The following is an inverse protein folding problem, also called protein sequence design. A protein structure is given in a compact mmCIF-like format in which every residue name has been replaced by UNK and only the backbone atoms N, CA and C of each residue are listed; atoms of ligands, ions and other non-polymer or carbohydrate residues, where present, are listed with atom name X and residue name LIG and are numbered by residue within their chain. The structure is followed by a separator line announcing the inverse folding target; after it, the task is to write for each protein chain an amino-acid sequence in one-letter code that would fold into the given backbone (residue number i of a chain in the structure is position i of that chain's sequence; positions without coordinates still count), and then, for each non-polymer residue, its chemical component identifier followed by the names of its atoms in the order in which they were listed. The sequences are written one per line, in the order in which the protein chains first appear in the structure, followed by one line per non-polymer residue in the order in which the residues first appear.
data_IF_261613146059
#
_entry.id   IF_261613146059
#
_cell.length_a   1.000
_cell.length_b   1.000
_cell.length_c   1.000
_cell.angle_alpha   90.00
_cell.angle_beta   90.00
_cell.angle_gamma   90.00
#
_symmetry.space_group_name_H-M   'P 1'
#
loop_
_entity.id
_entity.type
_entity.pdbx_description
1 polymer ?
#
# COMPACT_ATOMS: atom_id res chain seq x y z
N UNK A 1 9.02 4.09 24.22
CA UNK A 1 8.76 2.79 22.84
C UNK A 1 10.10 1.77 23.55
N UNK A 2 9.70 0.72 23.93
CA UNK A 2 10.26 -0.11 24.66
C UNK A 2 11.54 -0.90 23.91
N UNK A 3 11.78 -0.31 22.82
CA UNK A 3 12.65 -0.93 21.93
C UNK A 3 13.74 -0.01 21.24
N UNK A 4 13.69 1.23 22.05
CA UNK A 4 14.84 2.19 21.47
C UNK A 4 14.61 3.19 20.54
N UNK A 5 13.41 2.95 19.16
CA UNK A 5 13.06 3.63 18.08
C UNK A 5 12.28 4.60 18.62
N UNK A 6 12.98 6.12 17.49
CA UNK A 6 12.19 7.33 17.88
C UNK A 6 11.15 7.44 16.51
N UNK A 7 11.58 7.18 15.41
CA UNK A 7 10.55 7.10 14.19
C UNK A 7 10.31 5.93 13.33
N UNK A 8 9.55 5.47 13.23
CA UNK A 8 9.60 4.15 12.00
C UNK A 8 9.08 4.77 10.84
N UNK A 9 9.93 4.39 9.45
CA UNK A 9 9.39 5.00 7.96
C UNK A 9 9.46 3.03 7.33
N UNK A 10 8.69 3.49 6.61
CA UNK A 10 8.18 1.89 5.65
C UNK A 10 8.11 2.49 4.25
N UNK A 11 8.79 1.54 3.71
CA UNK A 11 9.28 1.75 2.07
C UNK A 11 8.95 0.18 1.79
N UNK A 12 7.92 0.15 0.91
CA UNK A 12 7.50 -1.00 -0.50
C UNK A 12 7.72 -0.49 -1.91
N UNK A 13 8.06 -1.55 -2.55
CA UNK A 13 9.14 -1.37 -3.76
C UNK A 13 7.83 -2.58 -4.70
N UNK A 14 7.51 -2.21 -5.92
CA UNK A 14 6.68 -3.39 -6.86
C UNK A 14 5.43 -3.51 -5.86
N UNK A 15 5.40 -5.07 -5.84
CA UNK A 15 4.73 -5.71 -5.15
C UNK A 15 4.50 -5.53 -3.41
N UNK A 16 5.65 -5.19 -2.98
CA UNK A 16 5.94 -4.74 -1.60
C UNK A 16 5.02 -3.36 -1.19
N UNK A 17 4.99 -2.78 -2.53
CA UNK A 17 4.20 -1.50 -1.73
C UNK A 17 2.39 -1.85 -1.23
N UNK A 18 1.98 -3.00 -1.84
CA UNK A 18 1.35 -3.51 -1.73
C UNK A 18 1.29 -3.35 -0.21
N UNK A 19 1.81 -4.28 0.30
CA UNK A 19 2.03 -4.88 1.51
C UNK A 19 2.46 -4.00 2.57
N UNK A 20 3.55 -2.75 2.18
CA UNK A 20 3.65 -1.54 3.16
C UNK A 20 2.59 -0.89 3.29
N UNK A 21 1.52 -0.47 2.24
CA UNK A 21 0.62 -0.17 2.28
C UNK A 21 -0.51 -0.28 3.13
N UNK A 22 -1.24 -1.46 3.30
CA UNK A 22 -2.04 -1.99 3.83
C UNK A 22 -1.49 -2.35 5.25
N UNK A 23 0.26 -2.84 5.56
CA UNK A 23 0.23 -2.44 7.08
C UNK A 23 0.62 -1.56 7.66
N UNK A 24 0.79 -0.04 7.08
CA UNK A 24 0.42 1.20 7.79
C UNK A 24 -0.95 1.83 8.15
N UNK A 25 -1.59 0.75 7.28
CA UNK A 25 -3.37 0.95 7.17
C UNK A 25 -3.35 0.54 8.79
N UNK A 26 -3.35 -0.76 8.46
CA UNK A 26 -3.92 -1.61 10.15
C UNK A 26 -2.77 -0.54 11.15
N UNK A 27 -1.47 -0.59 11.21
CA UNK A 27 -0.42 0.51 12.25
C UNK A 27 -0.50 1.23 12.00
N UNK A 28 -1.00 2.46 13.23
CA UNK A 28 -0.54 3.88 13.18
C UNK A 28 1.07 4.13 13.51
N UNK A 29 2.17 3.24 14.13
CA UNK A 29 3.48 3.48 14.35
C UNK A 29 3.95 4.01 13.71
N UNK A 30 3.64 3.81 12.30
CA UNK A 30 4.93 3.98 10.53
C UNK A 30 4.21 5.92 11.31
N UNK A 31 5.88 7.07 11.09
CA UNK A 31 5.86 7.79 10.91
C UNK A 31 5.74 8.38 9.23
N UNK A 32 6.11 7.24 8.64
CA UNK A 32 6.47 7.91 6.93
C UNK A 32 6.22 6.51 6.07
N UNK A 33 5.49 6.78 5.20
CA UNK A 33 5.28 5.61 4.48
C UNK A 33 5.44 5.81 2.77
N UNK A 34 6.84 5.07 2.41
CA UNK A 34 6.94 5.30 0.71
C UNK A 34 6.49 4.12 0.17
N UNK A 35 5.68 4.61 -1.10
CA UNK A 35 5.81 3.43 -2.07
C UNK A 35 6.40 3.72 -3.49
N UNK A 36 7.46 2.81 -3.57
CA UNK A 36 8.01 3.08 -5.33
C UNK A 36 7.36 1.66 -6.27
N UNK A 37 6.90 2.70 -7.65
CA UNK A 37 6.30 1.64 -8.62
C UNK A 37 5.02 0.55 -8.18
N UNK A 38 4.77 1.29 -7.36
CA UNK A 38 3.78 0.33 -6.40
C UNK A 38 2.38 0.49 -7.02
N UNK A 39 1.51 -0.51 -6.75
CA UNK A 39 0.21 -0.55 -7.23
C UNK A 39 -0.69 0.46 -6.23
N UNK A 40 -1.51 1.43 -7.13
CA UNK A 40 -2.23 2.09 -6.46
C UNK A 40 -3.85 2.04 -6.20
N UNK A 41 -4.26 0.82 -6.62
CA UNK A 41 -5.73 0.47 -7.11
C UNK A 41 -5.79 -0.88 -7.64
N UNK A 42 -6.48 -1.38 -6.87
CA UNK A 42 -7.16 -3.29 -7.82
C UNK A 42 -8.03 -2.68 -8.35
N UNK A 43 -9.26 -1.56 -8.65
CA UNK A 43 -9.88 -1.68 -9.30
C UNK A 43 -9.53 -1.22 -10.70
N UNK A 44 -8.29 -0.75 -11.03
CA UNK A 44 -7.39 -0.39 -12.56
C UNK A 44 -6.99 -1.66 -13.14
N UNK A 45 -6.72 -2.56 -12.37
CA UNK A 45 -6.18 -4.04 -12.57
C UNK A 45 -7.52 -4.90 -13.27
N UNK A 46 -8.89 -4.46 -12.84
CA UNK A 46 -9.99 -5.11 -13.49
C UNK A 46 -10.19 -4.26 -14.80
N UNK A 47 -9.84 -2.91 -15.29
CA UNK A 47 -9.85 -2.20 -15.92
C UNK A 47 -8.71 -2.52 -17.75
N UNK A 48 -7.77 -3.41 -17.13
CA UNK A 48 -6.82 -4.05 -18.52
C UNK A 48 -7.21 -5.37 -18.39
N UNK A 49 -7.18 -5.48 -19.72
CA UNK A 49 -7.43 -7.03 -20.46
C UNK A 49 -6.41 -7.92 -20.06
N UNK A 50 -5.38 -7.55 -19.63
CA UNK A 50 -4.24 -8.41 -19.20
C UNK A 50 -3.35 -8.02 -17.95
N UNK A 51 -3.87 -8.41 -16.59
CA UNK A 51 -3.60 -8.48 -15.24
C UNK A 51 -1.83 -8.76 -15.42
N UNK A 52 -0.82 -7.94 -14.96
CA UNK A 52 0.60 -8.39 -14.89
C UNK A 52 0.59 -8.94 -13.25
N UNK A 53 0.36 -8.37 -12.57
CA UNK A 53 0.39 -8.53 -11.17
C UNK A 53 0.38 -10.00 -10.61
N UNK A 54 1.15 -10.51 -9.60
CA UNK A 54 1.17 -11.62 -9.36
C UNK A 54 -0.20 -12.03 -8.18
N UNK A 55 -1.10 -12.98 -8.68
CA UNK A 55 -2.48 -13.63 -7.45
C UNK A 55 -1.90 -13.27 -6.03
N UNK A 56 -0.84 -13.45 -5.96
CA UNK A 56 -0.32 -13.53 -4.53
C UNK A 56 0.12 -12.00 -3.93
N UNK A 57 -0.19 -11.12 -4.48
CA UNK A 57 -0.31 -9.66 -4.09
C UNK A 57 -2.23 -9.57 -4.01
N UNK A 58 -3.04 -10.33 -4.74
CA UNK A 58 -4.47 -9.44 -4.12
C UNK A 58 -5.06 -10.36 -2.85
N UNK A 59 -5.98 -9.80 -2.74
CA UNK A 59 -6.99 -10.12 -1.24
C UNK A 59 -8.34 -10.61 -1.96
N UNK A 60 -8.63 -11.91 -1.77
CA UNK A 60 -10.01 -12.56 -2.43
C UNK A 60 -11.30 -11.21 -1.65
N UNK A 61 -11.75 -10.60 -2.86
CA UNK A 61 -13.43 -9.97 -2.77
C UNK A 61 -12.90 -8.64 -2.48
N UNK A 62 -11.68 -8.31 -1.93
CA UNK A 62 -11.01 -6.74 -1.56
C UNK A 62 -12.26 -5.59 -2.07
N UNK A 63 -12.13 -5.86 -3.44
CA UNK A 63 -13.00 -4.38 -3.78
C UNK A 63 -14.42 -4.50 -3.19
N UNK A 64 -14.72 -5.69 -2.48
CA UNK A 64 -16.44 -5.67 -2.18
C UNK A 64 -16.33 -4.42 -0.87
N UNK A 65 -15.22 -4.07 -0.18
CA UNK A 65 -14.83 -3.59 0.93
C UNK A 65 -14.19 -2.29 1.08
N UNK A 66 -13.23 -2.39 0.02
CA UNK A 66 -12.10 -1.23 0.23
C UNK A 66 -11.15 -1.15 -1.02
N UNK A 67 -10.31 -0.38 -1.83
CA UNK A 67 -9.28 -0.50 -2.44
C UNK A 67 -8.61 0.30 -2.12
N UNK A 68 -7.22 0.03 -2.82
CA UNK A 68 -6.05 0.91 -2.03
C UNK A 68 -5.74 2.21 -2.26
N UNK A 69 -7.23 2.89 -3.03
CA UNK A 69 -6.94 3.96 -3.08
C UNK A 69 -7.30 4.64 -2.10
N UNK A 70 -8.32 4.14 -1.17
CA UNK A 70 -8.73 4.14 0.14
C UNK A 70 -7.88 4.05 1.25
N UNK A 71 -6.95 3.29 1.24
CA UNK A 71 -5.50 3.03 2.07
C UNK A 71 -4.73 3.88 1.88
N UNK A 72 -4.47 4.40 0.46
CA UNK A 72 -3.67 5.60 -0.28
C UNK A 72 -4.42 7.49 0.46
N UNK A 73 -5.68 7.01 0.64
CA UNK A 73 -6.26 8.54 0.89
C UNK A 73 -6.37 8.66 2.57
N UNK A 74 -6.55 7.69 3.69
CA UNK A 74 -6.27 6.96 5.16
C UNK A 74 -4.85 7.11 5.51
N UNK A 75 -3.50 7.46 4.60
CA UNK A 75 -2.19 7.88 5.10
C UNK A 75 -1.79 9.12 4.29
N UNK A 76 -2.57 9.86 3.44
CA UNK A 76 -1.94 11.52 2.92
C UNK A 76 -1.34 11.54 3.61
N UNK A 77 -1.37 12.02 4.73
CA UNK A 77 -0.70 12.80 5.30
C UNK A 77 1.12 12.36 5.60
N UNK A 78 1.11 10.96 5.54
CA UNK A 78 2.41 10.27 5.52
C UNK A 78 2.60 9.39 5.09
N UNK A 79 2.26 9.60 3.40
CA UNK A 79 2.59 8.45 2.23
C UNK A 79 3.14 9.75 1.26
N UNK A 80 4.24 8.86 1.34
CA UNK A 80 4.88 9.42 -0.63
C UNK A 80 4.96 8.35 -1.57
N UNK A 81 4.47 9.10 -2.61
CA UNK A 81 4.55 7.66 -4.00
C UNK A 81 5.39 8.07 -4.74
N UNK A 82 6.37 7.28 -5.07
CA UNK A 82 7.83 7.90 -6.19
C UNK A 82 7.14 6.50 -7.28
N UNK A 83 7.27 7.58 -8.24
CA UNK A 83 6.92 6.41 -10.02
C UNK A 83 5.57 5.38 -9.58
N UNK A 84 4.34 5.94 -10.11
CA UNK A 84 3.08 4.84 -9.43
C UNK A 84 3.18 4.16 -10.70
#
# INVERSE_FOLDING_TARGET
NALGYGEIHVIGRGMGAVLALLACTLDARASKVTLINGLLSFHELTQVPICRWPASSMLPGVLKEFDLSDCCRALSRKLHVVEP
#
